data_IF_015882991502
#
_entry.id   IF_015882991502
#
_cell.length_a   1.000
_cell.length_b   1.000
_cell.length_c   1.000
_cell.angle_alpha   90.00
_cell.angle_beta   90.00
_cell.angle_gamma   90.00
#
_symmetry.space_group_name_H-M   'P 1'
#
loop_
_entity.id
_entity.type
_entity.pdbx_description
1 polymer ?
#
# COMPACT_ATOMS: atom_id res chain seq x y z
N UNK A 1 -47.72 -5.94 21.23
CA UNK A 1 -47.10 -6.74 22.05
C UNK A 1 -46.39 -7.98 22.11
N UNK A 2 -45.43 -8.07 22.67
CA UNK A 2 -44.81 -9.57 22.63
C UNK A 2 -45.75 -11.00 22.74
N UNK A 3 -45.81 -11.64 21.97
CA UNK A 3 -46.86 -13.03 22.69
C UNK A 3 -45.65 -13.28 24.05
N UNK A 4 -47.10 -13.56 25.03
CA UNK A 4 -46.71 -14.59 26.15
C UNK A 4 -46.80 -16.11 26.11
N UNK A 5 -45.62 -16.32 25.83
CA UNK A 5 -45.39 -18.10 26.03
C UNK A 5 -46.39 -18.92 27.04
N UNK A 6 -47.40 -19.80 26.68
CA UNK A 6 -47.53 -20.67 28.10
C UNK A 6 -46.40 -21.25 28.93
N UNK A 7 -46.75 -21.80 29.55
CA UNK A 7 -45.78 -22.77 29.97
C UNK A 7 -45.19 -24.24 29.38
N UNK A 8 -46.38 -24.37 28.89
CA UNK A 8 -46.16 -26.05 27.76
C UNK A 8 -45.62 -25.82 26.45
N UNK A 9 -45.72 -24.07 25.70
CA UNK A 9 -45.29 -23.87 24.70
C UNK A 9 -43.67 -23.52 25.51
N UNK A 10 -43.04 -23.27 26.45
CA UNK A 10 -41.93 -22.83 26.89
C UNK A 10 -41.04 -24.17 27.01
N UNK A 11 -41.99 -25.16 27.38
CA UNK A 11 -40.86 -26.56 27.56
C UNK A 11 -40.95 -26.99 26.58
N UNK A 12 -41.56 -27.11 25.58
CA UNK A 12 -41.95 -27.40 24.04
C UNK A 12 -40.23 -26.70 23.69
N UNK A 13 -40.42 -25.14 23.72
CA UNK A 13 -39.43 -24.46 23.08
C UNK A 13 -37.78 -25.51 23.60
N UNK A 14 -37.87 -25.92 24.59
CA UNK A 14 -36.73 -26.02 25.79
C UNK A 14 -36.26 -27.78 24.84
N UNK A 15 -37.23 -28.44 24.86
CA UNK A 15 -37.21 -29.38 23.96
C UNK A 15 -36.77 -29.63 22.76
N UNK A 16 -37.10 -28.56 22.17
CA UNK A 16 -36.18 -28.49 20.64
C UNK A 16 -34.78 -27.85 20.46
N UNK A 17 -34.47 -27.25 21.91
CA UNK A 17 -33.20 -26.78 22.14
C UNK A 17 -32.26 -27.89 22.42
N UNK A 18 -32.63 -28.66 23.64
CA UNK A 18 -32.00 -29.53 24.09
C UNK A 18 -32.33 -30.86 24.46
N UNK A 19 -33.88 -31.76 23.41
CA UNK A 19 -33.88 -32.90 23.14
C UNK A 19 -34.13 -33.17 24.88
N UNK A 20 -33.82 -34.23 25.28
CA UNK A 20 -34.01 -34.97 26.55
C UNK A 20 -33.03 -34.73 27.51
N UNK A 21 -31.96 -33.78 27.23
CA UNK A 21 -30.74 -33.53 28.03
C UNK A 21 -31.28 -33.30 29.64
N UNK A 22 -32.02 -32.30 29.31
CA UNK A 22 -32.95 -31.65 30.85
C UNK A 22 -34.59 -32.21 30.93
N UNK A 23 -34.90 -32.78 32.27
CA UNK A 23 -35.57 -32.82 33.57
C UNK A 23 -36.88 -31.68 33.65
N UNK A 24 -38.11 -31.17 33.34
CA UNK A 24 -38.42 -29.85 33.69
C UNK A 24 -39.65 -30.09 34.11
N UNK A 25 -39.74 -30.98 34.96
CA UNK A 25 -40.84 -31.88 35.61
C UNK A 25 -40.75 -30.77 36.77
N UNK A 26 -40.25 -29.73 37.27
CA UNK A 26 -40.64 -29.12 38.80
C UNK A 26 -40.64 -27.64 37.67
N UNK A 27 -41.16 -27.48 36.68
CA UNK A 27 -41.69 -26.16 36.19
C UNK A 27 -42.99 -26.75 36.01
N UNK A 28 -43.79 -25.98 36.90
CA UNK A 28 -45.20 -25.92 37.42
C UNK A 28 -45.94 -24.33 37.02
N UNK A 29 -47.50 -24.62 36.93
CA UNK A 29 -48.07 -23.46 36.51
C UNK A 29 -47.85 -22.37 37.82
N UNK A 30 -47.61 -22.86 39.22
CA UNK A 30 -47.40 -21.76 40.42
C UNK A 30 -46.20 -21.23 40.50
N UNK A 31 -45.05 -21.78 39.44
CA UNK A 31 -43.29 -21.13 39.59
C UNK A 31 -43.48 -20.91 38.18
N UNK A 32 -44.54 -20.92 37.07
CA UNK A 32 -43.85 -20.17 35.83
C UNK A 32 -44.88 -18.96 35.67
N UNK A 33 -44.33 -17.73 35.16
CA UNK A 33 -45.15 -16.65 35.15
C UNK A 33 -44.80 -15.96 33.94
N UNK A 34 -43.15 -16.15 33.22
CA UNK A 34 -43.60 -15.93 32.18
C UNK A 34 -41.70 -16.08 31.37
N UNK A 35 -41.03 -15.53 30.57
CA UNK A 35 -39.81 -16.06 30.04
C UNK A 35 -38.72 -15.19 30.96
N UNK A 36 -39.12 -14.52 31.45
CA UNK A 36 -37.94 -13.55 32.44
C UNK A 36 -37.78 -13.67 33.97
N UNK A 37 -38.78 -14.61 34.38
CA UNK A 37 -38.72 -15.01 35.87
C UNK A 37 -38.37 -16.75 35.76
N UNK A 38 -37.21 -16.52 36.51
CA UNK A 38 -36.45 -17.70 36.42
C UNK A 38 -37.09 -19.22 37.25
N UNK A 39 -36.88 -20.08 36.95
CA UNK A 39 -38.05 -21.56 37.15
C UNK A 39 -36.52 -22.62 37.19
N UNK A 40 -37.13 -23.76 38.07
CA UNK A 40 -36.35 -24.94 38.36
C UNK A 40 -35.78 -25.81 37.07
N UNK A 41 -35.14 -25.54 36.66
CA UNK A 41 -34.37 -26.76 35.47
C UNK A 41 -33.42 -27.98 36.50
N UNK A 42 -33.61 -29.21 35.14
CA UNK A 42 -32.57 -30.07 36.27
C UNK A 42 -32.04 -30.71 35.37
N UNK A 43 -30.48 -30.53 35.84
CA UNK A 43 -29.41 -31.41 34.94
C UNK A 43 -29.56 -32.91 35.12
N UNK A 44 -29.51 -34.14 34.54
CA UNK A 44 -28.98 -35.04 35.00
C UNK A 44 -28.47 -35.09 35.90
N UNK A 45 -27.14 -34.33 35.58
CA UNK A 45 -25.48 -34.92 35.98
C UNK A 45 -25.40 -34.30 36.94
N UNK A 46 -25.82 -32.75 37.41
CA UNK A 46 -25.40 -31.64 38.34
C UNK A 46 -26.58 -31.39 39.16
N UNK A 47 -27.60 -31.96 38.89
CA UNK A 47 -29.06 -31.71 39.68
C UNK A 47 -29.38 -30.04 39.92
N UNK A 48 -30.58 -29.75 40.07
CA UNK A 48 -31.18 -28.30 40.13
C UNK A 48 -30.45 -27.20 39.62
N UNK A 49 -30.76 -26.06 38.98
CA UNK A 49 -30.56 -24.81 39.40
C UNK A 49 -31.76 -23.68 38.71
N UNK A 50 -31.54 -22.04 39.01
CA UNK A 50 -32.41 -21.86 38.69
C UNK A 50 -31.95 -21.01 37.24
N UNK A 51 -32.44 -21.05 36.21
CA UNK A 51 -32.61 -19.91 35.25
C UNK A 51 -34.36 -19.36 34.46
N UNK A 52 -33.47 -18.66 33.91
CA UNK A 52 -34.85 -17.66 33.02
C UNK A 52 -34.96 -18.62 31.58
N UNK A 53 -36.51 -18.56 31.34
CA UNK A 53 -36.70 -19.78 30.29
C UNK A 53 -36.14 -18.72 28.67
N UNK A 54 -35.83 -17.50 29.04
CA UNK A 54 -34.94 -16.99 27.85
C UNK A 54 -33.99 -17.31 27.50
N UNK A 55 -33.16 -17.52 29.04
CA UNK A 55 -31.94 -17.76 28.38
C UNK A 55 -31.58 -19.17 28.49
N UNK A 56 -32.71 -19.80 28.88
CA UNK A 56 -32.29 -21.74 28.46
C UNK A 56 -32.51 -21.91 27.25
N UNK A 57 -33.67 -21.19 26.48
CA UNK A 57 -33.94 -21.25 24.66
C UNK A 57 -32.91 -21.19 23.80
N UNK A 58 -32.39 -19.81 24.70
CA UNK A 58 -30.59 -19.34 23.89
C UNK A 58 -29.94 -19.88 24.01
N UNK A 59 -29.67 -21.15 24.42
CA UNK A 59 -28.89 -21.83 24.36
C UNK A 59 -27.88 -21.61 25.92
N UNK A 60 -27.79 -21.05 26.80
CA UNK A 60 -27.59 -21.48 28.21
C UNK A 60 -27.88 -22.16 29.03
N UNK A 61 -27.34 -23.53 28.70
CA UNK A 61 -27.31 -24.36 29.72
C UNK A 61 -27.26 -24.60 31.21
N UNK A 62 -26.96 -25.62 31.65
CA UNK A 62 -26.30 -26.08 33.04
C UNK A 62 -25.02 -25.64 33.18
N UNK A 63 -24.87 -24.31 34.27
CA UNK A 63 -23.56 -23.79 34.31
C UNK A 63 -21.96 -24.80 34.94
N UNK A 64 -22.49 -25.91 35.51
CA UNK A 64 -21.39 -27.01 35.71
C UNK A 64 -21.05 -27.77 34.61
N UNK A 65 -22.50 -27.89 33.68
CA UNK A 65 -22.18 -28.36 32.58
C UNK A 65 -20.68 -27.64 31.42
N UNK A 66 -21.40 -26.52 31.54
CA UNK A 66 -20.35 -25.13 30.94
C UNK A 66 -19.03 -25.32 31.14
N UNK A 67 -18.72 -25.32 32.89
CA UNK A 67 -17.69 -25.14 33.50
C UNK A 67 -16.82 -26.46 32.98
N UNK A 68 -17.49 -28.10 33.62
CA UNK A 68 -16.62 -28.88 32.51
C UNK A 68 -16.47 -29.04 31.57
N UNK A 69 -17.43 -28.52 30.27
CA UNK A 69 -16.65 -28.08 28.89
C UNK A 69 -15.57 -27.13 28.77
N UNK A 70 -15.60 -25.82 29.63
CA UNK A 70 -14.46 -25.40 29.49
C UNK A 70 -13.26 -25.59 30.34
N UNK A 71 -13.53 -26.33 31.13
CA UNK A 71 -11.77 -27.19 31.32
C UNK A 71 -11.48 -27.71 30.71
N UNK A 72 -12.67 -29.39 29.86
CA UNK A 72 -11.82 -29.93 29.12
C UNK A 72 -11.48 -29.32 27.72
N UNK A 73 -11.88 -28.05 27.16
CA UNK A 73 -11.43 -27.92 26.05
C UNK A 73 -10.26 -26.42 26.37
N UNK A 74 -9.55 -26.37 27.96
CA UNK A 74 -8.14 -25.59 28.19
C UNK A 74 -7.18 -26.26 28.38
N UNK A 75 -7.23 -27.71 28.79
CA UNK A 75 -6.53 -29.08 28.98
C UNK A 75 -6.15 -29.90 27.96
N UNK A 76 -5.29 -29.14 27.27
CA UNK A 76 -4.20 -30.17 26.41
C UNK A 76 -2.70 -30.80 27.01
N UNK A 77 -3.33 -31.72 26.69
CA UNK A 77 -1.72 -32.72 27.34
C UNK A 77 -0.72 -31.74 26.41
N UNK A 78 0.49 -31.85 27.06
CA UNK A 78 1.93 -32.02 26.02
C UNK A 78 1.94 -32.93 25.52
N UNK A 79 1.67 -34.14 25.29
CA UNK A 79 1.94 -34.87 23.97
C UNK A 79 0.75 -34.56 23.12
N UNK A 80 -0.67 -34.44 23.48
CA UNK A 80 -1.46 -33.89 22.43
C UNK A 80 -1.38 -32.97 21.63
N UNK A 81 -0.39 -31.73 22.36
CA UNK A 81 0.23 -30.67 21.87
C UNK A 81 1.05 -30.93 20.59
N UNK A 82 2.17 -32.01 21.12
CA UNK A 82 2.94 -32.15 20.18
C UNK A 82 2.60 -32.76 19.00
N UNK A 83 1.42 -33.70 19.05
CA UNK A 83 0.87 -34.40 17.87
C UNK A 83 0.52 -33.55 17.43
N UNK A 84 -0.69 -32.76 17.72
CA UNK A 84 -1.33 -31.44 16.90
C UNK A 84 -0.34 -30.37 16.39
N UNK A 85 0.62 -29.88 17.04
CA UNK A 85 1.70 -28.81 16.16
C UNK A 85 2.51 -29.65 15.52
N UNK A 86 2.90 -30.59 15.57
CA UNK A 86 3.24 -31.24 14.50
C UNK A 86 3.13 -32.08 13.12
N UNK A 87 1.84 -32.08 13.13
CA UNK A 87 0.22 -31.83 12.56
C UNK A 87 0.45 -30.55 11.59
N UNK A 88 0.16 -29.20 12.54
CA UNK A 88 -0.22 -28.26 11.78
C UNK A 88 1.35 -27.55 11.35
N UNK A 89 2.53 -28.09 11.92
CA UNK A 89 3.67 -27.33 11.19
C UNK A 89 4.40 -28.38 10.71
N UNK A 90 4.60 -29.64 10.36
CA UNK A 90 5.23 -30.24 9.59
C UNK A 90 6.82 -30.71 10.12
N UNK A 91 6.78 -30.52 11.54
CA UNK A 91 8.42 -30.95 11.80
C UNK A 91 9.23 -30.13 12.06
N UNK A 92 8.96 -28.73 11.69
CA UNK A 92 10.08 -27.72 11.38
C UNK A 92 10.22 -26.80 12.92
N UNK A 93 9.90 -27.88 13.79
CA UNK A 93 9.76 -27.06 15.24
C UNK A 93 10.60 -28.53 16.38
N UNK A 94 11.29 -28.51 16.99
CA UNK A 94 11.30 -29.11 18.39
C UNK A 94 10.72 -28.75 19.58
N UNK A 95 10.04 -29.72 20.39
CA UNK A 95 9.36 -29.34 21.82
C UNK A 95 9.88 -29.60 22.66
N UNK A 96 11.02 -29.94 22.80
CA UNK A 96 11.70 -30.60 24.08
C UNK A 96 11.63 -29.69 25.40
N UNK A 97 11.62 -28.26 24.86
CA UNK A 97 11.74 -26.92 26.10
C UNK A 97 10.26 -26.42 26.25
N UNK A 98 8.83 -27.66 26.05
CA UNK A 98 7.82 -26.94 25.93
C UNK A 98 7.64 -27.59 27.42
N UNK A 99 6.91 -26.89 28.53
CA UNK A 99 6.28 -26.70 29.59
C UNK A 99 4.95 -26.11 29.54
N UNK A 100 3.68 -26.31 29.83
CA UNK A 100 2.59 -25.49 29.89
C UNK A 100 1.45 -26.44 30.45
N UNK A 101 0.43 -25.96 31.44
CA UNK A 101 -0.53 -26.42 32.41
C UNK A 101 -2.12 -25.54 31.41
N UNK A 102 -1.85 -24.52 30.68
CA UNK A 102 -2.88 -23.94 29.85
C UNK A 102 -2.85 -23.42 28.56
N UNK A 103 -3.55 -23.80 27.52
CA UNK A 103 -3.47 -23.04 26.27
C UNK A 103 -3.03 -21.36 26.47
N UNK A 104 -3.20 -21.26 27.54
CA UNK A 104 -2.87 -19.63 27.51
C UNK A 104 -1.27 -18.97 27.74
N UNK A 105 -0.71 -20.27 28.13
CA UNK A 105 0.53 -20.39 29.18
C UNK A 105 1.52 -19.82 27.88
N UNK A 106 2.68 -19.23 28.02
CA UNK A 106 4.17 -18.91 26.74
C UNK A 106 4.74 -20.08 26.85
N UNK A 107 5.35 -20.80 26.25
CA UNK A 107 6.44 -22.03 25.72
C UNK A 107 7.42 -21.78 24.98
N UNK A 108 8.53 -22.26 25.45
CA UNK A 108 9.29 -22.33 24.65
C UNK A 108 9.64 -23.48 23.75
N UNK A 109 9.54 -22.97 22.26
CA UNK A 109 9.74 -23.44 21.20
C UNK A 109 10.97 -23.38 20.32
N UNK A 110 11.68 -24.52 19.90
CA UNK A 110 13.16 -24.37 19.40
C UNK A 110 12.71 -24.71 17.68
N UNK A 111 12.80 -23.46 17.00
CA UNK A 111 13.07 -23.10 15.67
C UNK A 111 13.99 -23.98 15.05
N UNK A 112 14.23 -24.87 14.15
CA UNK A 112 15.33 -25.67 13.95
C UNK A 112 16.14 -24.63 13.00
N UNK A 113 15.57 -23.57 12.39
CA UNK A 113 16.54 -22.96 11.67
C UNK A 113 17.21 -21.31 12.10
N UNK A 114 16.00 -21.06 13.35
CA UNK A 114 16.59 -19.93 13.70
C UNK A 114 16.38 -19.50 15.61
N UNK A 115 16.60 -20.93 16.05
CA UNK A 115 16.68 -21.04 17.71
C UNK A 115 15.26 -21.34 18.59
N UNK A 116 15.65 -20.40 19.74
CA UNK A 116 14.65 -20.58 20.25
C UNK A 116 13.75 -19.31 20.43
N UNK A 117 12.45 -19.58 20.56
CA UNK A 117 11.14 -18.39 20.36
C UNK A 117 10.09 -18.67 21.81
N UNK A 118 9.52 -17.70 21.94
CA UNK A 118 8.21 -17.75 22.88
C UNK A 118 7.29 -17.69 21.99
N UNK A 119 5.76 -18.48 22.61
CA UNK A 119 4.76 -18.03 22.04
C UNK A 119 3.88 -18.62 22.87
N UNK A 120 2.31 -18.35 22.94
CA UNK A 120 1.70 -18.96 23.82
C UNK A 120 0.93 -20.34 23.05
N UNK A 121 0.45 -21.06 24.08
CA UNK A 121 0.10 -22.56 23.32
C UNK A 121 -0.46 -22.64 22.09
N UNK A 122 -2.01 -21.72 22.43
CA UNK A 122 -3.59 -21.19 21.68
C UNK A 122 -3.00 -21.11 20.12
N UNK A 123 -1.94 -19.95 19.98
CA UNK A 123 -1.32 -19.53 19.15
C UNK A 123 -0.33 -20.52 17.95
N UNK A 124 0.81 -21.30 18.86
CA UNK A 124 1.05 -21.95 17.79
C UNK A 124 -0.22 -23.38 17.61
N UNK A 125 -0.46 -23.74 18.23
CA UNK A 125 -1.89 -24.51 17.99
C UNK A 125 -2.65 -23.83 16.35
N UNK A 126 -2.89 -22.59 16.67
CA UNK A 126 -3.48 -21.96 15.35
C UNK A 126 -2.88 -21.81 14.20
N UNK A 127 -1.56 -22.33 14.20
CA UNK A 127 -0.69 -22.18 12.82
C UNK A 127 0.26 -20.65 13.04
N UNK A 128 0.17 -20.09 13.72
CA UNK A 128 1.30 -19.50 13.91
C UNK A 128 2.69 -19.99 14.74
N UNK A 129 4.02 -19.81 13.88
CA UNK A 129 5.07 -20.17 14.28
C UNK A 129 6.32 -19.29 14.74
N UNK A 130 7.14 -19.46 14.64
CA UNK A 130 8.21 -18.58 14.52
C UNK A 130 8.52 -17.34 13.49
N UNK A 131 8.92 -16.00 14.25
CA UNK A 131 8.38 -15.11 13.33
C UNK A 131 9.11 -14.75 12.46
N UNK A 132 10.67 -14.73 12.69
CA UNK A 132 11.76 -14.80 11.94
C UNK A 132 11.70 -16.02 10.37
N UNK A 133 10.75 -17.17 10.90
CA UNK A 133 10.50 -17.57 9.66
C UNK A 133 9.39 -17.14 9.21
N UNK A 134 8.48 -16.27 9.61
CA UNK A 134 7.64 -15.35 9.07
C UNK A 134 8.07 -14.46 8.74
N UNK A 135 8.90 -13.81 8.71
CA UNK A 135 9.23 -12.78 8.03
C UNK A 135 9.74 -12.52 6.89
N UNK A 136 11.19 -14.40 7.34
CA UNK A 136 11.58 -14.86 6.23
C UNK A 136 10.53 -15.11 4.90
N UNK A 137 9.34 -16.14 5.21
CA UNK A 137 8.24 -16.59 4.40
C UNK A 137 7.81 -15.20 3.95
N UNK A 138 7.53 -13.94 4.65
CA UNK A 138 6.90 -12.83 4.03
C UNK A 138 7.93 -12.21 3.30
N UNK A 139 9.06 -12.59 3.19
CA UNK A 139 10.32 -12.00 2.39
C UNK A 139 9.97 -13.09 1.02
N UNK A 140 9.74 -14.17 1.49
CA UNK A 140 9.58 -15.46 0.39
C UNK A 140 8.00 -15.82 -0.15
N UNK A 141 7.14 -15.51 0.20
CA UNK A 141 5.61 -15.64 0.32
C UNK A 141 5.53 -14.83 -0.77
N UNK A 142 6.65 -14.27 -1.43
CA UNK A 142 6.48 -13.30 -2.60
C UNK A 142 7.37 -14.18 -3.69
N UNK A 143 8.25 -15.29 -2.91
CA UNK A 143 9.26 -15.90 -3.98
C UNK A 143 8.74 -17.39 -4.65
N UNK A 144 7.25 -17.68 -3.86
CA UNK A 144 7.18 -18.94 -3.88
C UNK A 144 5.26 -19.48 -4.73
N UNK A 145 5.20 -18.02 -5.38
CA UNK A 145 3.98 -18.40 -6.27
C UNK A 145 4.31 -17.46 -7.96
N UNK A 146 4.55 -18.16 -8.19
CA UNK A 146 4.84 -17.50 -9.71
C UNK A 146 3.57 -16.70 -10.48
N UNK A 147 2.42 -17.46 -9.96
CA UNK A 147 1.45 -17.05 -10.48
C UNK A 147 0.38 -15.51 -10.03
N UNK A 148 0.99 -15.43 -8.31
CA UNK A 148 -0.23 -14.76 -7.62
C UNK A 148 0.74 -13.16 -7.51
N UNK A 149 2.37 -13.14 -7.51
CA UNK A 149 3.41 -12.31 -7.37
C UNK A 149 3.30 -11.16 -8.80
N UNK A 150 2.65 -11.32 -9.82
CA UNK A 150 2.62 -10.39 -11.19
C UNK A 150 1.25 -9.60 -10.98
N UNK A 151 1.15 -8.84 -10.09
CA UNK A 151 0.44 -7.57 -10.46
C UNK A 151 0.48 -6.60 -11.88
N UNK A 152 -0.49 -6.61 -12.65
CA UNK A 152 -0.10 -5.67 -13.78
C UNK A 152 -1.00 -5.22 -13.56
N UNK A 153 -0.21 -3.23 -14.21
CA UNK A 153 -0.38 -2.21 -13.83
C UNK A 153 -0.90 -1.91 -15.71
N UNK A 154 -2.07 -0.68 -15.09
CA UNK A 154 -2.61 -0.54 -16.58
C UNK A 154 -2.40 -1.63 -17.72
N UNK A 155 -2.78 -2.55 -17.49
CA UNK A 155 -2.71 -3.53 -18.63
C UNK A 155 -1.37 -4.64 -19.08
N UNK A 156 0.17 -3.46 -18.82
CA UNK A 156 1.46 -3.50 -18.98
C UNK A 156 2.02 -3.47 -18.14
N UNK A 157 2.13 -3.05 -17.29
CA UNK A 157 3.44 -3.08 -16.44
C UNK A 157 3.33 -4.67 -15.38
N UNK A 158 4.63 -5.02 -15.29
CA UNK A 158 4.25 -6.04 -14.30
C UNK A 158 5.58 -6.47 -13.05
N UNK A 159 4.55 -6.18 -11.95
CA UNK A 159 5.52 -6.54 -10.99
C UNK A 159 5.88 -7.77 -10.67
N UNK A 160 7.27 -8.11 -10.91
CA UNK A 160 7.77 -9.26 -11.09
C UNK A 160 8.83 -10.12 -10.33
N UNK A 161 8.98 -9.18 -9.17
CA UNK A 161 10.14 -9.18 -7.95
C UNK A 161 9.52 -10.20 -7.16
N UNK A 162 10.09 -10.94 -6.55
CA UNK A 162 9.96 -11.54 -6.06
C UNK A 162 9.92 -11.53 -4.18
N UNK A 163 10.38 -10.34 -3.93
CA UNK A 163 10.38 -9.38 -2.22
C UNK A 163 9.42 -8.46 -1.84
N UNK A 164 9.01 -8.20 -0.63
CA UNK A 164 8.32 -7.23 -0.22
C UNK A 164 8.95 -5.88 -0.77
N UNK A 165 8.01 -5.01 -1.97
CA UNK A 165 8.04 -3.90 -2.09
C UNK A 165 8.35 -2.61 -1.16
N UNK A 166 8.14 -2.92 0.67
CA UNK A 166 8.20 -2.33 1.51
C UNK A 166 9.49 -2.72 2.00
N UNK A 167 10.31 -3.46 1.70
CA UNK A 167 11.64 -3.95 2.48
C UNK A 167 12.15 -2.65 2.83
N UNK A 168 12.74 -1.61 2.00
CA UNK A 168 13.35 -0.39 2.40
C UNK A 168 12.88 1.16 1.35
N UNK A 169 13.40 1.61 1.61
CA UNK A 169 12.70 3.30 0.90
C UNK A 169 13.21 2.93 -0.44
N UNK A 170 14.17 3.10 -0.76
CA UNK A 170 14.83 3.34 -2.20
C UNK A 170 14.01 2.45 -2.93
N UNK A 171 13.17 0.89 -2.33
CA UNK A 171 12.18 0.21 -3.56
C UNK A 171 11.00 0.72 -3.49
N UNK A 172 10.75 1.46 -2.56
CA UNK A 172 9.34 2.32 -2.54
C UNK A 172 9.75 3.61 -3.25
N UNK A 173 10.57 4.25 -3.10
CA UNK A 173 10.98 5.09 -4.04
C UNK A 173 10.69 4.81 -5.87
N UNK A 174 11.18 3.49 -5.99
CA UNK A 174 11.69 3.03 -7.14
C UNK A 174 10.15 2.82 -7.96
N UNK A 175 9.27 1.88 -7.02
CA UNK A 175 8.05 1.42 -7.61
C UNK A 175 6.82 2.61 -7.77
N UNK A 176 7.14 3.65 -7.27
CA UNK A 176 6.15 5.21 -6.64
C UNK A 176 6.71 5.73 -8.49
N UNK A 177 7.87 5.51 -8.60
CA UNK A 177 8.29 6.17 -9.82
C UNK A 177 8.12 5.39 -11.40
N UNK A 178 8.05 3.94 -11.09
CA UNK A 178 7.35 3.13 -11.94
C UNK A 178 6.09 3.23 -12.12
N UNK A 179 4.86 3.70 -11.08
CA UNK A 179 3.84 3.33 -11.23
C UNK A 179 3.73 4.67 -11.98
N UNK A 180 3.83 5.82 -11.48
CA UNK A 180 3.62 7.17 -12.07
C UNK A 180 3.48 7.26 -13.42
N UNK A 181 5.37 6.47 -13.91
CA UNK A 181 5.31 6.27 -15.36
C UNK A 181 4.86 5.38 -16.31
N UNK A 182 4.21 4.40 -15.91
CA UNK A 182 3.03 3.44 -16.62
C UNK A 182 1.78 4.26 -16.27
N UNK A 183 1.43 4.78 -15.12
CA UNK A 183 -0.15 5.99 -15.34
C UNK A 183 -0.08 6.54 -16.25
N UNK A 184 1.33 7.64 -16.66
CA UNK A 184 1.27 8.55 -17.69
C UNK A 184 0.92 8.38 -18.91
N UNK A 185 1.53 6.83 -18.93
CA UNK A 185 1.73 6.33 -20.54
C UNK A 185 0.47 5.62 -20.60
N UNK A 186 -0.48 4.72 -19.95
CA UNK A 186 -1.33 3.60 -20.42
C UNK A 186 -2.66 3.50 -19.70
N UNK A 187 -2.86 5.08 -18.66
CA UNK A 187 -4.10 5.24 -17.80
C UNK A 187 -4.12 5.67 -18.56
N UNK A 188 -6.39 5.48 -19.52
CA UNK A 188 -6.77 6.56 -20.16
C UNK A 188 -7.58 7.75 -19.18
N UNK A 189 -7.75 7.73 -18.08
CA UNK A 189 -8.23 8.65 -17.02
C UNK A 189 -6.80 10.09 -17.20
N UNK A 190 -5.44 8.93 -16.82
CA UNK A 190 -4.34 10.17 -16.95
C UNK A 190 -4.02 10.98 -18.13
N UNK A 191 -4.45 10.03 -19.22
CA UNK A 191 -4.37 10.71 -20.48
C UNK A 191 -5.24 11.71 -21.17
N UNK A 192 -6.58 11.24 -20.59
CA UNK A 192 -7.48 12.50 -20.52
C UNK A 192 -7.72 14.10 -20.24
N UNK A 193 -7.09 13.63 -18.31
CA UNK A 193 -6.60 14.94 -17.69
C UNK A 193 -5.01 15.71 -18.16
N UNK A 194 -3.95 14.72 -18.65
CA UNK A 194 -2.59 15.12 -19.19
C UNK A 194 -2.45 14.44 -20.63
N UNK A 195 -2.98 15.48 -21.91
CA UNK A 195 -2.58 15.78 -23.19
C UNK A 195 -1.45 15.09 -23.71
N UNK A 196 -0.50 15.92 -22.69
CA UNK A 196 1.28 16.17 -23.16
C UNK A 196 1.83 14.43 -23.09
N UNK A 197 0.79 13.34 -21.88
CA UNK A 197 1.41 12.27 -22.45
C UNK A 197 1.00 11.66 -23.51
N UNK A 198 0.47 11.64 -24.67
CA UNK A 198 -0.83 11.22 -25.19
C UNK A 198 1.06 10.94 -26.71
N UNK A 199 1.01 9.33 -26.59
CA UNK A 199 1.55 8.79 -27.85
C UNK A 199 2.83 8.57 -26.97
N UNK A 200 3.38 8.93 -25.25
CA UNK A 200 4.43 8.39 -24.81
C UNK A 200 3.92 6.86 -24.50
N UNK A 201 5.35 6.05 -24.64
CA UNK A 201 5.55 4.78 -24.25
C UNK A 201 6.54 4.41 -23.00
N UNK A 202 6.90 3.53 -22.77
CA UNK A 202 7.85 2.76 -21.71
C UNK A 202 8.61 1.83 -22.82
N UNK A 203 9.97 1.85 -22.49
CA UNK A 203 10.69 0.70 -23.15
C UNK A 203 10.29 -0.69 -22.84
N UNK A 204 9.95 -1.70 -23.55
CA UNK A 204 10.27 -2.82 -23.13
C UNK A 204 10.22 -3.94 -22.30
N UNK A 205 11.76 -3.54 -21.66
CA UNK A 205 12.24 -3.66 -20.38
C UNK A 205 11.66 -3.16 -19.41
N UNK A 206 11.51 -2.06 -19.48
CA UNK A 206 10.83 -1.31 -18.01
C UNK A 206 9.27 -1.28 -18.00
N UNK A 207 8.86 -2.75 -18.48
CA UNK A 207 7.58 -2.99 -18.42
C UNK A 207 7.71 -4.14 -17.30
N UNK A 208 8.80 -4.84 -17.11
CA UNK A 208 8.97 -5.65 -15.73
C UNK A 208 9.76 -4.31 -14.55
N UNK A 209 9.25 -4.75 -13.61
CA UNK A 209 9.43 -3.71 -12.36
C UNK A 209 11.36 -4.14 -12.10
N UNK A 210 11.45 -4.95 -12.13
CA UNK A 210 13.18 -6.00 -11.62
C UNK A 210 14.07 -4.97 -12.50
N UNK A 211 13.44 -5.14 -13.44
CA UNK A 211 14.54 -4.20 -14.53
C UNK A 211 14.23 -2.62 -14.45
N UNK A 212 13.62 -2.23 -14.07
CA UNK A 212 13.62 -0.52 -14.29
C UNK A 212 14.38 -0.60 -12.59
N UNK A 213 13.40 -1.26 -11.67
CA UNK A 213 14.58 -1.13 -10.07
C UNK A 213 15.92 -1.52 -10.34
N UNK A 214 16.64 -2.36 -11.13
CA UNK A 214 18.01 -2.37 -11.24
C UNK A 214 19.01 -1.21 -11.58
N UNK A 215 17.99 -0.94 -12.86
CA UNK A 215 18.50 0.49 -13.61
C UNK A 215 18.48 1.83 -12.33
N UNK A 216 17.56 1.75 -11.71
CA UNK A 216 16.79 2.72 -10.88
C UNK A 216 18.10 3.03 -9.64
N UNK A 217 18.34 1.87 -8.92
CA UNK A 217 19.45 1.57 -7.96
C UNK A 217 21.16 1.78 -8.75
N UNK A 218 20.97 1.94 -9.88
CA UNK A 218 22.72 2.24 -10.09
C UNK A 218 22.67 3.96 -11.05
N UNK A 219 21.25 4.51 -10.55
CA UNK A 219 21.28 5.92 -11.33
C UNK A 219 21.63 7.11 -10.41
N UNK A 220 22.29 7.99 -10.56
CA UNK A 220 22.42 8.96 -10.16
C UNK A 220 21.32 9.65 -9.50
N UNK A 221 20.85 9.95 -8.42
CA UNK A 221 20.16 10.98 -7.82
C UNK A 221 18.61 10.01 -7.53
N UNK A 222 18.50 9.24 -8.25
CA UNK A 222 17.48 8.14 -8.18
C UNK A 222 16.62 7.97 -7.03
N UNK A 223 17.75 7.57 -5.79
CA UNK A 223 16.97 7.67 -4.13
C UNK A 223 16.46 8.74 -3.28
N UNK A 224 16.95 9.88 -3.87
CA UNK A 224 16.38 11.57 -2.99
C UNK A 224 14.73 11.67 -3.64
N UNK A 225 13.96 11.16 -2.53
CA UNK A 225 12.93 11.18 -2.68
C UNK A 225 11.42 12.16 -3.30
N UNK A 226 12.18 13.60 -3.55
CA UNK A 226 11.68 14.51 -4.26
C UNK A 226 11.91 14.99 -5.59
N UNK A 227 12.81 13.96 -6.19
CA UNK A 227 13.13 14.00 -7.46
C UNK A 227 13.03 13.25 -7.88
N UNK A 228 12.27 14.12 -9.60
CA UNK A 228 11.44 13.59 -10.73
C UNK A 228 12.37 12.84 -11.80
N UNK A 229 11.72 11.84 -12.00
CA UNK A 229 11.88 11.05 -13.43
C UNK A 229 11.52 11.52 -14.40
N UNK A 230 12.30 12.30 -15.31
CA UNK A 230 12.24 12.73 -16.75
C UNK A 230 12.73 12.42 -17.91
N UNK A 231 12.30 12.48 -18.87
CA UNK A 231 12.78 11.64 -20.26
C UNK A 231 13.09 12.63 -21.28
N UNK A 232 12.89 13.89 -21.10
CA UNK A 232 12.69 15.06 -21.89
C UNK A 232 14.34 15.67 -21.97
N UNK A 233 14.69 15.73 -20.76
CA UNK A 233 16.11 16.61 -20.80
C UNK A 233 16.89 16.14 -21.48
N UNK A 234 17.00 14.74 -21.54
CA UNK A 234 18.65 13.94 -22.06
C UNK A 234 18.16 14.01 -23.72
N UNK A 235 17.14 13.77 -24.12
CA UNK A 235 16.90 14.17 -25.79
C UNK A 235 15.37 14.66 -25.52
N UNK A 236 15.57 16.46 -26.02
CA UNK A 236 14.63 16.82 -26.41
C UNK A 236 13.60 16.45 -27.36
N UNK A 237 11.62 16.31 -26.63
CA UNK A 237 10.74 15.79 -27.34
C UNK A 237 10.99 14.79 -27.47
N UNK A 238 11.54 13.92 -26.82
CA UNK A 238 11.84 11.94 -26.49
C UNK A 238 10.33 11.55 -26.04
N UNK A 239 8.90 11.12 -26.60
CA UNK A 239 8.38 10.55 -25.59
C UNK A 239 8.53 8.73 -25.27
N UNK A 240 9.29 8.42 -24.98
CA UNK A 240 10.10 7.07 -25.04
C UNK A 240 10.52 6.90 -23.23
N UNK A 241 9.88 6.13 -22.38
CA UNK A 241 10.99 6.27 -21.41
C UNK A 241 12.28 4.76 -21.00
N UNK A 242 13.31 5.53 -21.05
CA UNK A 242 13.85 4.32 -21.07
C UNK A 242 15.31 4.66 -20.36
N UNK A 243 16.25 3.74 -20.24
CA UNK A 243 17.78 3.60 -19.61
C UNK A 243 18.48 4.85 -20.20
N UNK A 244 18.30 5.24 -21.64
CA UNK A 244 19.39 6.25 -22.28
C UNK A 244 18.43 7.32 -22.39
N UNK A 245 17.49 7.69 -21.87
CA UNK A 245 16.38 9.00 -21.95
C UNK A 245 16.19 9.53 -21.17
N UNK A 246 15.86 8.83 -19.43
CA UNK A 246 15.59 9.24 -18.39
C UNK A 246 16.75 9.29 -17.51
N UNK A 247 16.32 10.83 -16.61
CA UNK A 247 16.74 10.79 -15.87
C UNK A 247 16.12 11.23 -14.21
N UNK A 248 16.77 11.81 -13.37
CA UNK A 248 16.26 12.27 -12.15
C UNK A 248 16.84 13.95 -11.62
N UNK A 249 15.91 14.29 -11.50
CA UNK A 249 16.17 16.17 -11.15
C UNK A 249 15.14 16.36 -10.39
N UNK A 250 15.87 17.58 -9.31
CA UNK A 250 14.79 18.31 -8.75
C UNK A 250 13.85 18.71 -9.39
N UNK A 251 12.82 19.26 -9.10
CA UNK A 251 12.05 19.90 -9.30
C UNK A 251 11.71 20.85 -10.14
N UNK A 252 12.84 21.83 -9.50
CA UNK A 252 13.09 23.06 -9.99
C UNK A 252 13.57 22.99 -11.57
N UNK A 253 14.39 22.12 -11.61
CA UNK A 253 14.94 21.52 -13.22
C UNK A 253 13.72 20.81 -13.82
N UNK A 254 12.97 20.51 -13.77
CA UNK A 254 11.94 19.25 -14.43
C UNK A 254 10.99 20.95 -14.98
N UNK A 255 10.30 21.71 -14.27
CA UNK A 255 9.51 22.93 -14.24
C UNK A 255 9.96 24.17 -15.38
N UNK A 256 11.90 23.91 -14.83
CA UNK A 256 12.35 25.14 -15.55
C UNK A 256 12.41 24.63 -17.37
N UNK A 257 11.93 23.79 -17.13
CA UNK A 257 11.62 23.29 -18.80
C UNK A 257 10.35 22.84 -19.38
N UNK A 258 9.53 22.98 -18.82
CA UNK A 258 7.80 23.09 -18.41
C UNK A 258 7.20 23.54 -19.50
N UNK A 259 6.96 23.18 -21.00
CA UNK A 259 6.27 24.00 -22.08
C UNK A 259 4.75 23.93 -21.50
N UNK A 260 3.97 25.07 -21.29
CA UNK A 260 2.22 24.84 -20.76
C UNK A 260 1.69 25.33 -22.22
N UNK A 261 1.93 24.69 -23.21
CA UNK A 261 1.46 24.64 -24.35
C UNK A 261 -0.32 25.04 -24.09
N UNK A 262 -1.09 24.48 -23.21
CA UNK A 262 -2.56 24.43 -23.11
C UNK A 262 -3.03 25.74 -22.84
N UNK A 263 -2.46 26.35 -22.01
CA UNK A 263 -2.64 27.88 -21.57
C UNK A 263 -1.96 28.90 -22.40
N UNK A 264 -1.28 28.76 -23.46
CA UNK A 264 -0.92 29.79 -24.41
C UNK A 264 -1.95 30.47 -25.33
N UNK A 265 -1.97 31.68 -24.81
CA UNK A 265 -2.92 32.54 -26.69
C UNK A 265 -1.95 32.09 -27.93
N UNK A 266 -2.39 32.88 -28.58
CA UNK A 266 -1.88 32.38 -30.28
C UNK A 266 -0.07 32.97 -30.17
N UNK A 267 0.07 33.24 -29.89
CA UNK A 267 1.89 33.76 -29.75
C UNK A 267 2.66 33.00 -29.26
N UNK A 268 3.86 33.07 -29.12
CA UNK A 268 4.95 32.09 -28.89
C UNK A 268 5.48 32.45 -27.44
N UNK A 269 6.09 31.48 -26.92
CA UNK A 269 6.55 31.18 -25.67
C UNK A 269 7.21 32.71 -24.91
N UNK A 270 6.79 33.01 -23.96
CA UNK A 270 7.47 34.37 -23.53
C UNK A 270 6.95 35.65 -23.98
N UNK A 271 5.68 35.29 -25.27
CA UNK A 271 5.64 36.91 -25.85
C UNK A 271 4.01 36.87 -25.71
N UNK A 272 3.82 38.27 -25.40
CA UNK A 272 2.39 38.77 -25.21
C UNK A 272 1.86 40.21 -26.00
N UNK A 273 0.30 40.38 -26.63
CA UNK A 273 0.55 41.71 -26.86
C UNK A 273 0.41 42.64 -26.19
N UNK A 274 1.15 43.92 -26.43
CA UNK A 274 0.68 44.85 -25.51
C UNK A 274 -0.08 45.38 -25.32
N UNK A 275 -1.06 45.85 -23.92
CA UNK A 275 -2.05 46.44 -23.59
C UNK A 275 -2.44 48.11 -24.24
N UNK A 276 -1.09 48.55 -24.58
CA UNK A 276 -1.71 50.23 -25.15
C UNK A 276 -0.93 50.30 -26.47
N UNK A 277 -0.64 49.60 -26.93
CA UNK A 277 -0.15 49.53 -28.37
C UNK A 277 -0.83 48.38 -29.10
N UNK A 278 0.00 48.39 -30.56
CA UNK A 278 0.08 47.36 -31.73
C UNK A 278 1.07 46.78 -31.38
N UNK A 279 2.16 46.85 -30.25
CA UNK A 279 3.48 45.72 -30.40
C UNK A 279 3.31 44.91 -29.50
N UNK A 280 4.43 44.22 -28.95
CA UNK A 280 4.67 42.81 -28.69
C UNK A 280 5.50 42.99 -27.15
N UNK A 281 5.11 42.42 -26.19
CA UNK A 281 6.00 42.54 -24.96
C UNK A 281 6.67 40.97 -24.90
N UNK A 282 7.73 41.12 -24.71
CA UNK A 282 8.49 39.74 -23.91
C UNK A 282 8.54 39.68 -22.41
N UNK A 283 8.68 38.79 -21.65
CA UNK A 283 9.09 38.73 -20.05
C UNK A 283 9.23 37.25 -19.92
N UNK A 284 9.86 37.68 -18.72
CA UNK A 284 10.21 35.84 -18.39
C UNK A 284 10.26 35.57 -17.10
N UNK A 285 10.20 34.44 -16.71
CA UNK A 285 9.32 34.43 -15.11
C UNK A 285 10.81 33.99 -14.65
N UNK A 286 11.44 34.22 -13.57
CA UNK A 286 12.78 33.46 -12.64
C UNK A 286 12.50 33.27 -11.53
N UNK A 287 13.07 31.95 -11.23
CA UNK A 287 13.07 31.38 -9.39
C UNK A 287 13.59 32.34 -8.44
N UNK A 288 13.49 33.29 -8.06
CA UNK A 288 14.33 33.57 -7.15
C UNK A 288 14.16 33.16 -5.77
N UNK A 289 15.19 33.52 -4.46
CA UNK A 289 14.67 32.98 -3.00
C UNK A 289 13.54 33.66 -2.57
N UNK A 290 13.04 34.94 -3.15
CA UNK A 290 11.88 35.43 -2.59
C UNK A 290 10.79 34.96 -3.27
N UNK A 291 11.08 33.93 -4.23
CA UNK A 291 9.49 33.14 -5.27
C UNK A 291 9.34 33.35 -6.41
N UNK A 292 8.59 33.78 -7.61
CA UNK A 292 8.80 33.78 -8.80
C UNK A 292 8.57 35.39 -8.78
N UNK A 293 9.26 36.04 -9.53
CA UNK A 293 9.69 37.15 -9.82
C UNK A 293 9.54 37.10 -11.64
N UNK A 294 9.05 38.12 -12.48
CA UNK A 294 8.60 37.95 -13.74
C UNK A 294 9.82 39.26 -13.97
N UNK A 295 10.73 39.05 -15.18
CA UNK A 295 11.48 40.25 -15.73
C UNK A 295 10.52 40.23 -17.18
N UNK A 296 10.79 41.85 -17.36
CA UNK A 296 10.31 42.27 -18.39
C UNK A 296 11.81 42.37 -19.55
N UNK A 297 11.26 41.95 -20.85
CA UNK A 297 12.52 41.78 -21.66
C UNK A 297 12.45 42.93 -22.97
N UNK A 298 11.19 43.50 -23.11
CA UNK A 298 11.44 44.81 -23.70
C UNK A 298 10.19 44.38 -24.50
N UNK A 299 10.06 45.72 -25.85
CA UNK A 299 8.45 45.74 -26.70
C UNK A 299 8.89 46.07 -27.73
N UNK A 300 8.31 44.96 -28.68
CA UNK A 300 8.77 44.45 -30.15
C UNK A 300 7.70 44.98 -31.09
N UNK A 301 8.36 45.09 -32.41
CA UNK A 301 7.62 45.41 -33.44
C UNK A 301 6.65 44.30 -33.81
N UNK A 302 7.44 42.86 -34.01
CA UNK A 302 6.78 41.64 -34.49
C UNK A 302 6.66 40.81 -33.11
N UNK A 303 6.08 40.07 -33.04
CA UNK A 303 6.21 38.42 -32.33
C UNK A 303 7.53 37.79 -32.12
N UNK A 304 8.19 37.74 -32.86
CA UNK A 304 9.02 36.52 -33.47
C UNK A 304 10.58 37.18 -32.85
N UNK A 305 10.29 38.95 -32.86
CA UNK A 305 11.62 39.62 -32.63
C UNK A 305 11.19 39.44 -30.83
N UNK A 306 9.86 39.57 -30.10
CA UNK A 306 10.06 39.51 -28.86
C UNK A 306 10.24 37.83 -28.69
N UNK A 307 9.61 37.29 -29.38
CA UNK A 307 10.55 35.44 -29.35
C UNK A 307 12.00 35.52 -29.00
N UNK A 308 12.62 35.96 -29.84
CA UNK A 308 13.97 36.19 -30.07
C UNK A 308 14.63 36.65 -28.43
N UNK A 309 14.16 37.57 -28.14
CA UNK A 309 14.67 38.32 -26.57
C UNK A 309 14.28 37.53 -25.54
N UNK A 310 13.25 36.80 -25.30
CA UNK A 310 12.86 35.75 -24.76
C UNK A 310 13.77 34.45 -24.65
N UNK A 311 13.95 33.98 -26.13
CA UNK A 311 14.85 32.80 -26.02
C UNK A 311 16.38 33.22 -25.73
N UNK A 312 16.77 34.05 -25.89
CA UNK A 312 18.26 34.34 -25.32
C UNK A 312 17.89 34.31 -23.75
N UNK A 313 17.21 35.25 -23.31
CA UNK A 313 16.89 35.43 -21.69
C UNK A 313 17.06 33.80 -20.92
N UNK A 314 15.70 33.33 -21.62
CA UNK A 314 15.75 31.87 -20.92
C UNK A 314 17.03 30.83 -21.25
N UNK A 315 17.45 30.86 -22.15
CA UNK A 315 18.94 29.92 -22.64
C UNK A 315 19.51 30.07 -21.74
N UNK A 316 20.26 31.30 -21.56
CA UNK A 316 21.04 31.63 -20.14
C UNK A 316 20.66 31.43 -19.01
N UNK A 317 18.97 31.86 -18.55
CA UNK A 317 18.58 31.46 -17.64
C UNK A 317 18.80 30.11 -16.97
N UNK A 318 18.27 29.13 -18.15
CA UNK A 318 18.72 27.44 -18.26
C UNK A 318 19.89 27.44 -17.70
N UNK A 319 21.06 27.98 -18.39
CA UNK A 319 22.61 27.80 -18.08
C UNK A 319 23.40 28.16 -16.47
N UNK A 320 22.52 29.06 -16.33
CA UNK A 320 22.55 29.56 -14.92
C UNK A 320 22.32 28.74 -13.92
N UNK A 321 20.85 28.30 -13.58
CA UNK A 321 20.46 27.11 -13.11
C UNK A 321 21.77 25.80 -12.95
N UNK A 322 21.53 25.35 -14.32
CA UNK A 322 22.41 24.09 -14.50
C UNK A 322 23.41 24.37 -13.92
N UNK A 323 24.33 25.41 -14.18
CA UNK A 323 25.64 25.10 -13.86
C UNK A 323 25.80 25.21 -12.21
N UNK A 324 24.64 26.18 -11.22
CA UNK A 324 24.12 26.39 -10.14
C UNK A 324 24.71 24.81 -9.37
N UNK A 325 23.42 24.00 -10.24
CA UNK A 325 22.42 22.72 -9.79
C UNK A 325 24.08 21.70 -9.68
N UNK A 326 24.85 22.08 -10.50
CA UNK A 326 25.84 20.91 -11.49
C UNK A 326 27.21 21.32 -9.95
N UNK A 327 27.60 22.66 -9.82
CA UNK A 327 28.52 22.59 -8.72
C UNK A 327 27.79 22.25 -7.16
N UNK A 328 26.48 22.57 -6.98
CA UNK A 328 26.13 22.01 -5.66
C UNK A 328 25.85 20.19 -5.67
N UNK A 329 26.25 19.80 -6.52
CA UNK A 329 26.32 18.27 -6.87
C UNK A 329 24.52 17.66 -6.86
N UNK A 330 23.63 18.53 -7.65
CA UNK A 330 22.26 18.19 -7.16
C UNK A 330 21.63 17.53 -9.00
N UNK A 331 22.12 17.48 -9.39
CA UNK A 331 22.22 17.49 -10.65
C UNK A 331 23.51 16.88 -11.59
N UNK A 332 23.08 15.24 -12.15
CA UNK A 332 24.12 14.47 -13.10
C UNK A 332 24.71 15.18 -14.15
N UNK A 333 26.38 14.97 -14.38
CA UNK A 333 27.39 15.23 -15.34
C UNK A 333 26.26 15.33 -16.68
N UNK A 334 25.32 14.51 -17.45
CA UNK A 334 24.92 14.36 -18.12
C UNK A 334 23.95 14.98 -18.30
N UNK A 335 23.01 15.38 -17.56
CA UNK A 335 21.72 16.22 -17.23
C UNK A 335 22.40 18.15 -17.51
N UNK A 336 23.55 18.31 -17.14
CA UNK A 336 23.78 19.30 -16.51
C UNK A 336 24.49 19.61 -18.64
N UNK A 337 25.00 18.38 -18.80
CA UNK A 337 25.56 19.00 -20.39
C UNK A 337 24.69 19.19 -21.44
N UNK A 338 23.66 18.61 -20.73
CA UNK A 338 22.21 18.54 -22.00
C UNK A 338 21.36 19.61 -21.53
N UNK A 339 21.58 20.43 -20.57
CA UNK A 339 20.72 21.94 -20.17
C UNK A 339 21.34 23.28 -20.97
N UNK A 340 22.93 22.20 -20.77
CA UNK A 340 23.69 23.88 -21.11
C UNK A 340 24.04 23.72 -23.15
N UNK A 341 23.32 22.58 -23.23
CA UNK A 341 22.82 22.36 -24.95
C UNK A 341 21.40 22.77 -24.99
N UNK A 342 20.96 22.94 -24.02
CA UNK A 342 19.30 23.17 -24.46
C UNK A 342 19.24 24.65 -25.47
N UNK A 343 18.03 24.32 -26.55
CA UNK A 343 17.53 25.18 -27.24
C UNK A 343 16.62 25.60 -27.28
N UNK A 344 15.49 26.77 -26.82
CA UNK A 344 14.33 27.16 -26.85
C UNK A 344 13.74 27.40 -28.36
N UNK A 345 12.80 26.63 -28.93
CA UNK A 345 12.20 26.64 -30.14
C UNK A 345 11.02 27.59 -29.89
N UNK A 346 10.50 28.02 -31.17
CA UNK A 346 9.04 28.79 -30.95
C UNK A 346 8.14 28.08 -31.23
N UNK A 347 8.09 27.07 -31.42
CA UNK A 347 6.97 25.74 -31.41
C UNK A 347 7.07 25.26 -29.84
N UNK A 348 7.92 25.40 -28.88
CA UNK A 348 8.14 24.89 -27.85
C UNK A 348 7.00 25.25 -26.85
#
# INVERSE_FOLDING_TARGET
MAKKFTREETIEKFRQVWGDQYDYSLITDDNYVNTSTHVPIVCRKHGMWMQTPHDHFSGAGCPDCWEERRGKSIRVTKEEFIERANKIHGGKYNYDLVDFETTTDIIKIICLKHGIFEQRVANHLAGQGCSECWEERRGTYLLGKPSNCRKTYCGVGVLDVDFSTNINDNVKIALRHWHNMIFRCYDKKALESHPSYLGCSVCDEWLLFSNFLEWFLKTENSTIEWYNLDKDILVKNNRVYSPQTCCFVPNVINVLLARRRLHRGQFPIGVHKATKSKNFEASISLQTTEGKKNKYLGTFTTPEEAFYAYKEAKEAYIKEVATKYYNDGKIARNVYEALMKYKVEITD
#
